data_IF_066885818543
#
_entry.id   IF_066885818543
#
_cell.length_a   1.000
_cell.length_b   1.000
_cell.length_c   1.000
_cell.angle_alpha   90.00
_cell.angle_beta   90.00
_cell.angle_gamma   90.00
#
_symmetry.space_group_name_H-M   'P 1'
#
loop_
_entity.id
_entity.type
_entity.pdbx_description
1 polymer ?
#
# COMPACT_ATOMS: atom_id res chain seq x y z
N UNK A 1 -1.65 15.93 -35.11
CA UNK A 1 -0.36 16.43 -34.98
C UNK A 1 -0.80 17.86 -33.29
N UNK A 2 -1.36 18.88 -33.81
CA UNK A 2 -1.59 19.66 -32.77
C UNK A 2 -3.05 19.44 -31.32
N UNK A 3 -3.27 18.53 -31.96
CA UNK A 3 -4.95 18.33 -30.85
C UNK A 3 -3.81 17.36 -29.64
N UNK A 4 -3.08 16.12 -30.42
CA UNK A 4 -1.80 14.99 -29.87
C UNK A 4 -0.91 16.38 -28.53
N UNK A 5 -0.21 17.06 -28.78
CA UNK A 5 0.44 18.37 -28.33
C UNK A 5 -0.71 19.07 -27.15
N UNK A 6 -1.95 19.36 -27.84
CA UNK A 6 -2.79 19.72 -26.55
C UNK A 6 -3.05 19.15 -25.81
N UNK A 7 -3.32 17.84 -25.93
CA UNK A 7 -4.00 17.14 -25.09
C UNK A 7 -2.60 16.75 -23.97
N UNK A 8 -1.29 16.40 -24.60
CA UNK A 8 0.04 16.94 -23.34
C UNK A 8 0.24 17.99 -22.66
N UNK A 9 -0.59 19.13 -22.82
CA UNK A 9 -0.48 20.46 -22.27
C UNK A 9 -1.68 20.30 -21.23
N UNK A 10 -2.85 20.09 -21.74
CA UNK A 10 -3.81 20.14 -21.15
C UNK A 10 -4.06 19.36 -19.96
N UNK A 11 -3.32 17.99 -19.65
CA UNK A 11 -3.74 17.66 -18.64
C UNK A 11 -1.76 17.65 -17.61
N UNK A 12 -1.99 17.94 -16.46
CA UNK A 12 -1.12 18.08 -15.45
C UNK A 12 0.48 17.53 -15.74
N UNK A 13 0.32 16.89 -17.51
CA UNK A 13 2.11 16.74 -17.75
C UNK A 13 1.54 14.97 -17.50
N UNK A 14 2.51 14.20 -18.27
CA UNK A 14 2.90 12.54 -18.19
C UNK A 14 3.25 12.51 -16.64
N UNK A 15 3.17 11.02 -16.13
CA UNK A 15 2.98 10.51 -15.06
C UNK A 15 4.39 9.89 -15.22
N UNK A 16 5.36 10.28 -14.04
CA UNK A 16 6.60 9.61 -13.85
C UNK A 16 7.00 8.72 -13.27
N UNK A 17 7.81 7.90 -13.54
CA UNK A 17 7.96 6.55 -12.86
C UNK A 17 8.89 6.96 -11.53
N UNK A 18 9.40 7.82 -11.63
CA UNK A 18 10.31 8.38 -10.35
C UNK A 18 10.12 9.26 -9.29
N UNK A 19 8.88 9.52 -9.62
CA UNK A 19 7.89 9.99 -8.77
C UNK A 19 6.75 9.59 -7.82
N UNK A 20 7.12 8.56 -6.49
CA UNK A 20 5.95 7.63 -5.87
C UNK A 20 6.44 8.08 -4.64
N UNK A 21 5.68 7.34 -3.57
CA UNK A 21 5.98 7.39 -2.05
C UNK A 21 5.30 5.97 -1.92
N UNK A 22 6.36 5.15 -0.98
CA UNK A 22 5.74 4.49 -0.19
C UNK A 22 5.30 3.80 1.13
N UNK A 23 4.34 3.70 2.15
CA UNK A 23 3.77 3.79 3.01
C UNK A 23 3.41 2.27 3.15
N UNK A 24 4.57 2.07 4.38
CA UNK A 24 4.68 0.61 4.73
C UNK A 24 3.26 0.75 6.00
N UNK A 25 2.43 -0.42 6.41
CA UNK A 25 1.89 -0.72 7.44
C UNK A 25 1.65 -2.05 8.25
N UNK A 26 2.94 -2.19 9.42
CA UNK A 26 3.29 -3.56 9.42
C UNK A 26 1.98 -3.97 10.37
N UNK A 27 1.92 -5.32 10.64
CA UNK A 27 0.84 -5.92 11.24
C UNK A 27 0.96 -5.25 12.86
N UNK A 28 -0.28 -5.37 13.30
CA UNK A 28 -0.41 -4.38 15.14
C UNK A 28 -0.40 -5.46 15.87
N UNK A 29 -0.18 -6.80 15.47
CA UNK A 29 0.05 -7.81 16.32
C UNK A 29 -0.99 -7.91 17.55
N UNK A 30 -2.49 -7.56 17.42
CA UNK A 30 -3.16 -7.79 18.52
C UNK A 30 -3.46 -9.84 19.09
N UNK A 31 -2.56 -10.20 20.09
CA UNK A 31 -2.36 -11.09 20.59
C UNK A 31 -2.98 -10.62 21.55
N UNK A 32 -4.25 -10.89 21.41
CA UNK A 32 -5.63 -11.44 23.18
C UNK A 32 -5.59 -11.88 23.79
N UNK A 33 -4.53 -11.26 24.43
CA UNK A 33 -4.40 -11.84 26.05
C UNK A 33 -5.40 -10.66 26.39
N UNK A 34 -6.13 -10.96 26.93
CA UNK A 34 -7.68 -10.35 27.34
C UNK A 34 -7.78 -9.84 28.92
N UNK A 35 -6.84 -8.41 28.78
CA UNK A 35 -6.74 -7.41 29.68
C UNK A 35 -5.72 -6.33 28.74
N UNK A 36 -6.25 -5.40 28.33
CA UNK A 36 -6.01 -4.26 28.45
C UNK A 36 -4.42 -3.64 27.74
N UNK A 37 -3.85 -4.39 27.03
CA UNK A 37 -2.62 -4.02 26.78
C UNK A 37 -2.38 -4.53 25.66
N UNK A 38 -2.50 -3.54 24.61
CA UNK A 38 -2.42 -2.83 23.35
C UNK A 38 -0.99 -2.86 22.64
N UNK A 39 -0.52 -3.44 23.37
CA UNK A 39 1.51 -3.28 23.05
C UNK A 39 1.60 -3.94 21.98
N UNK A 40 1.87 -3.02 20.94
CA UNK A 40 2.18 -3.99 19.70
C UNK A 40 3.24 -5.08 19.56
N UNK A 41 2.87 -5.98 19.36
CA UNK A 41 3.91 -7.28 19.41
C UNK A 41 5.18 -7.18 18.68
N UNK A 42 5.33 -6.08 17.56
CA UNK A 42 5.91 -5.83 16.37
C UNK A 42 6.78 -4.42 17.30
N UNK A 43 6.46 -3.47 17.61
CA UNK A 43 6.87 -2.43 18.36
C UNK A 43 7.77 -3.25 19.50
N UNK A 44 7.32 -4.00 20.42
CA UNK A 44 8.23 -4.73 21.46
C UNK A 44 9.37 -5.03 21.10
N UNK A 45 9.13 -5.83 20.31
CA UNK A 45 9.81 -7.04 19.24
C UNK A 45 11.44 -5.88 19.10
N UNK A 46 11.03 -4.51 18.12
CA UNK A 46 11.85 -3.58 17.65
C UNK A 46 12.21 -2.48 18.68
N UNK A 47 11.73 -2.51 20.15
CA UNK A 47 11.89 -1.75 21.15
C UNK A 47 10.58 -0.40 20.46
N UNK A 48 10.30 0.14 22.06
CA UNK A 48 8.87 1.13 21.74
C UNK A 48 9.26 2.40 21.66
N UNK A 49 10.71 2.66 20.95
CA UNK A 49 10.97 4.12 20.51
C UNK A 49 11.68 4.08 18.80
N UNK A 50 11.57 2.81 18.80
CA UNK A 50 12.11 3.09 16.86
C UNK A 50 11.36 2.11 16.31
N UNK A 51 9.94 1.21 16.77
CA UNK A 51 9.34 0.74 15.74
C UNK A 51 9.10 1.90 14.44
N UNK A 52 7.78 3.49 15.19
CA UNK A 52 7.26 4.04 13.91
C UNK A 52 8.37 4.47 13.43
N UNK A 53 10.10 4.97 13.55
CA UNK A 53 10.74 5.73 13.15
C UNK A 53 11.13 5.24 12.01
N UNK A 54 11.30 3.76 11.75
CA UNK A 54 11.86 2.76 11.25
C UNK A 54 11.23 2.13 10.26
N UNK A 55 9.95 1.92 10.49
CA UNK A 55 8.83 1.85 9.23
C UNK A 55 8.91 3.17 8.68
N UNK A 56 9.13 4.34 9.08
CA UNK A 56 8.74 5.54 7.81
C UNK A 56 10.18 5.73 7.30
N UNK A 57 11.18 5.34 7.79
CA UNK A 57 12.28 5.37 7.20
C UNK A 57 12.33 4.30 6.35
N UNK A 58 12.43 3.02 6.74
CA UNK A 58 12.22 1.85 5.23
C UNK A 58 11.30 2.10 4.40
N UNK A 59 10.57 3.12 4.63
CA UNK A 59 9.16 3.53 3.41
C UNK A 59 10.14 4.45 2.81
N UNK A 60 10.69 5.14 2.80
CA UNK A 60 11.13 5.93 2.35
C UNK A 60 12.84 5.78 1.68
N UNK A 61 13.20 4.38 2.11
CA UNK A 61 14.37 3.92 1.66
C UNK A 61 14.02 3.18 0.43
N UNK A 62 12.74 2.83 -0.06
CA UNK A 62 12.49 2.17 -0.94
C UNK A 62 13.12 3.14 -2.82
N UNK A 63 13.92 2.14 -3.21
CA UNK A 63 14.32 2.74 -4.58
C UNK A 63 13.55 2.30 -5.61
N UNK A 64 13.43 1.00 -5.61
CA UNK A 64 12.48 0.51 -6.78
C UNK A 64 11.51 -0.45 -5.95
N UNK A 65 9.96 -0.23 -6.72
CA UNK A 65 8.95 -0.94 -6.65
C UNK A 65 8.29 -0.98 -7.93
N UNK A 66 6.90 -1.99 -8.25
CA UNK A 66 6.25 -1.65 -9.44
C UNK A 66 4.62 -1.79 -8.28
N UNK A 67 3.93 -1.10 -9.99
CA UNK A 67 2.61 -1.66 -9.35
C UNK A 67 1.90 -2.85 -9.78
N UNK A 68 1.30 -3.48 -8.59
CA UNK A 68 1.09 -4.82 -8.54
C UNK A 68 0.21 -5.17 -10.24
N UNK A 69 0.36 -6.48 -10.34
CA UNK A 69 -0.44 -7.09 -11.51
C UNK A 69 -1.29 -7.70 -11.13
N UNK A 70 -2.66 -7.37 -11.80
CA UNK A 70 -3.74 -8.38 -11.97
C UNK A 70 -4.43 -9.49 -13.43
N UNK A 71 -3.97 -10.39 -13.00
CA UNK A 71 -4.70 -11.40 -14.32
C UNK A 71 -5.78 -11.76 -13.94
N UNK A 72 -6.54 -11.83 -15.12
CA UNK A 72 -7.87 -12.42 -15.20
C UNK A 72 -7.77 -14.08 -16.00
N UNK A 73 -8.65 -14.85 -15.00
CA UNK A 73 -8.23 -16.36 -15.64
C UNK A 73 -9.66 -16.62 -16.26
N UNK A 74 -9.30 -17.28 -17.17
CA UNK A 74 -10.22 -17.83 -18.11
C UNK A 74 -11.15 -18.87 -18.31
N UNK A 75 -11.97 -19.24 -18.58
CA UNK A 75 -12.80 -20.84 -18.43
C UNK A 75 -13.07 -20.68 -20.22
N UNK A 76 -12.88 -21.55 -21.24
CA UNK A 76 -13.28 -21.64 -22.66
C UNK A 76 -14.32 -22.00 -22.47
N UNK A 77 -15.99 -21.64 -23.39
CA UNK A 77 -16.65 -22.54 -23.09
C UNK A 77 -16.61 -23.24 -24.35
N UNK A 78 -16.70 -24.04 -24.29
CA UNK A 78 -16.96 -25.58 -25.77
C UNK A 78 -18.28 -25.96 -25.80
N UNK A 79 -19.25 -25.10 -25.50
CA UNK A 79 -20.55 -25.89 -25.74
C UNK A 79 -21.75 -24.79 -26.85
N UNK A 80 -20.47 -24.37 -27.63
CA UNK A 80 -21.28 -23.35 -28.01
C UNK A 80 -20.73 -23.66 -30.13
N UNK A 81 -21.76 -23.62 -30.62
CA UNK A 81 -21.39 -24.12 -32.48
C UNK A 81 -20.97 -22.74 -32.69
N UNK A 82 -19.62 -23.17 -33.14
CA UNK A 82 -18.40 -21.98 -34.06
C UNK A 82 -17.76 -21.24 -33.04
N UNK A 83 -16.60 -20.56 -32.92
CA UNK A 83 -15.37 -20.56 -32.84
C UNK A 83 -15.61 -20.60 -30.71
N UNK A 84 -14.33 -21.08 -30.04
CA UNK A 84 -14.69 -21.12 -28.83
C UNK A 84 -14.37 -19.69 -28.34
N UNK A 85 -15.46 -19.31 -27.47
CA UNK A 85 -15.21 -18.14 -26.46
C UNK A 85 -14.67 -18.05 -25.05
N UNK A 86 -13.75 -17.53 -24.49
CA UNK A 86 -13.40 -17.30 -23.38
C UNK A 86 -13.88 -16.54 -22.38
N UNK A 87 -14.47 -17.26 -20.92
CA UNK A 87 -15.58 -16.78 -20.43
C UNK A 87 -14.62 -16.14 -19.18
N UNK A 88 -14.97 -15.17 -18.70
CA UNK A 88 -13.72 -15.00 -17.31
C UNK A 88 -14.37 -15.51 -15.79
N UNK A 89 -13.55 -16.17 -14.93
CA UNK A 89 -13.97 -16.80 -14.17
C UNK A 89 -13.09 -16.04 -13.26
N UNK A 90 -12.35 -15.75 -12.94
CA UNK A 90 -11.39 -15.01 -11.45
C UNK A 90 -10.46 -14.00 -12.22
N UNK A 91 -9.72 -13.74 -11.18
CA UNK A 91 -8.11 -13.03 -11.06
C UNK A 91 -7.31 -13.78 -10.29
N UNK A 92 -5.98 -13.91 -10.56
CA UNK A 92 -4.89 -14.27 -9.69
C UNK A 92 -4.41 -12.61 -10.02
N UNK A 93 -3.48 -12.76 -8.25
CA UNK A 93 -2.61 -11.60 -8.57
C UNK A 93 -1.15 -12.40 -8.25
N UNK A 94 0.28 -11.52 -8.70
CA UNK A 94 0.96 -11.98 -8.85
C UNK A 94 1.93 -11.36 -7.58
N UNK A 95 2.70 -11.55 -7.10
CA UNK A 95 3.97 -11.85 -6.12
C UNK A 95 4.22 -10.05 -6.44
N UNK A 96 4.49 -8.91 -5.39
CA UNK A 96 5.44 -7.72 -5.44
C UNK A 96 6.86 -7.72 -5.03
N UNK A 97 7.55 -7.36 -6.20
CA UNK A 97 9.17 -6.85 -6.02
C UNK A 97 9.65 -6.00 -5.47
N UNK A 98 9.72 -5.32 -4.41
CA UNK A 98 10.75 -4.10 -3.93
C UNK A 98 11.98 -4.45 -3.78
N UNK A 99 12.79 -3.09 -3.80
CA UNK A 99 14.23 -3.05 -3.91
C UNK A 99 14.19 -2.01 -2.38
N UNK A 100 14.83 -2.05 -1.46
CA UNK A 100 15.15 -1.21 -0.75
C UNK A 100 16.37 -0.57 -0.39
N UNK A 101 17.03 0.54 0.20
CA UNK A 101 18.31 0.55 -0.02
C UNK A 101 18.99 0.58 1.57
N UNK A 102 19.89 0.18 2.10
CA UNK A 102 19.70 -0.43 3.18
C UNK A 102 20.90 0.54 4.46
N UNK A 103 20.81 1.14 5.60
CA UNK A 103 21.47 1.56 5.81
C UNK A 103 23.01 0.82 7.00
N UNK A 104 23.93 1.63 7.09
CA UNK A 104 25.06 1.14 7.39
C UNK A 104 24.58 0.15 8.39
N UNK A 105 23.69 0.39 9.30
CA UNK A 105 23.13 -0.53 11.01
C UNK A 105 22.21 -1.66 10.23
N UNK A 106 21.70 -1.73 8.66
CA UNK A 106 21.12 -2.77 8.39
C UNK A 106 20.03 -2.57 9.10
N UNK A 107 18.97 -1.57 9.43
CA UNK A 107 17.90 -1.50 10.04
C UNK A 107 16.77 -2.13 9.45
N UNK A 108 16.38 -1.74 7.98
CA UNK A 108 15.68 -2.00 6.62
C UNK A 108 15.76 -3.46 6.85
N UNK A 109 16.82 -4.37 6.59
CA UNK A 109 16.50 -5.65 7.30
C UNK A 109 16.53 -6.26 8.32
N UNK A 110 16.57 -5.54 9.27
CA UNK A 110 16.14 -6.32 10.74
C UNK A 110 14.61 -5.83 10.79
N UNK A 111 14.04 -4.90 10.00
CA UNK A 111 12.71 -4.99 10.52
C UNK A 111 11.76 -5.45 9.30
N UNK A 112 12.41 -6.12 8.45
CA UNK A 112 11.79 -7.38 7.30
C UNK A 112 11.75 -8.54 8.02
N UNK A 113 13.37 -9.00 8.51
CA UNK A 113 13.59 -10.12 9.22
C UNK A 113 12.65 -10.71 10.40
N UNK A 114 12.31 -9.38 11.27
CA UNK A 114 11.89 -9.28 12.24
C UNK A 114 10.01 -9.31 12.00
N UNK A 115 9.69 -8.88 10.89
CA UNK A 115 8.04 -8.76 10.47
C UNK A 115 7.98 -10.82 9.79
N UNK A 116 9.11 -11.04 9.50
CA UNK A 116 9.11 -12.75 8.96
C UNK A 116 8.64 -13.47 10.25
N UNK A 117 9.49 -13.27 11.03
CA UNK A 117 9.42 -13.86 12.14
C UNK A 117 8.15 -14.27 13.01
N UNK A 118 7.64 -13.19 12.78
CA UNK A 118 5.95 -13.15 13.36
C UNK A 118 5.28 -14.66 12.72
N UNK A 119 5.31 -14.22 11.40
CA UNK A 119 5.17 -15.49 10.01
C UNK A 119 5.15 -16.54 10.75
N UNK A 120 6.56 -16.59 11.30
CA UNK A 120 7.39 -17.88 11.55
C UNK A 120 8.68 -17.98 12.43
N UNK A 121 8.46 -18.36 13.64
CA UNK A 121 9.50 -18.02 14.36
C UNK A 121 10.98 -18.90 14.23
N UNK A 122 12.19 -18.63 13.85
CA UNK A 122 13.02 -19.84 13.49
C UNK A 122 13.23 -20.49 14.54
N UNK A 123 13.50 -19.72 16.05
CA UNK A 123 14.32 -20.26 17.30
C UNK A 123 13.16 -21.44 17.73
N UNK A 124 11.89 -21.29 18.06
CA UNK A 124 10.75 -22.20 18.60
C UNK A 124 9.82 -22.87 17.29
N UNK A 125 10.24 -22.74 16.11
CA UNK A 125 9.52 -23.47 15.16
C UNK A 125 8.10 -23.41 15.28
N UNK A 126 7.94 -22.41 15.91
CA UNK A 126 6.32 -21.91 15.98
C UNK A 126 5.54 -21.29 14.66
N UNK A 127 4.39 -21.37 14.40
CA UNK A 127 3.57 -20.61 13.75
C UNK A 127 3.30 -19.27 14.20
N UNK A 128 2.64 -18.11 14.28
CA UNK A 128 1.94 -17.49 14.32
C UNK A 128 0.69 -17.59 13.36
N UNK A 129 -0.23 -17.00 14.37
CA UNK A 129 -1.95 -16.61 13.13
C UNK A 129 -1.74 -15.64 12.03
N UNK A 130 -2.40 -16.07 11.09
CA UNK A 130 -2.25 -15.61 9.86
C UNK A 130 -2.31 -13.85 10.19
N UNK A 131 -3.19 -13.57 11.28
CA UNK A 131 -3.83 -11.85 11.68
C UNK A 131 -2.30 -11.35 12.68
N UNK A 132 -2.06 -11.93 13.15
CA UNK A 132 -0.51 -11.11 13.59
C UNK A 132 0.68 -10.96 12.88
N UNK A 133 0.67 -11.64 11.03
CA UNK A 133 1.65 -11.13 10.43
C UNK A 133 1.53 -10.66 9.25
N UNK A 134 0.04 -10.15 8.68
CA UNK A 134 -0.24 -9.58 7.75
C UNK A 134 -0.32 -7.85 8.13
N UNK A 135 -0.10 -7.20 6.90
CA UNK A 135 -0.15 -6.30 7.24
C UNK A 135 -0.69 -5.21 6.10
N UNK A 136 -0.63 -4.14 5.59
CA UNK A 136 -0.92 -3.47 4.48
C UNK A 136 0.44 -2.69 3.67
N UNK A 137 0.15 -2.48 2.39
CA UNK A 137 1.23 -1.60 2.19
C UNK A 137 0.33 -0.70 1.23
N UNK A 138 0.82 0.58 0.93
CA UNK A 138 0.16 2.04 -0.25
C UNK A 138 0.92 2.18 -0.89
N UNK A 139 0.69 2.69 -2.37
CA UNK A 139 1.74 3.04 -3.29
C UNK A 139 0.76 3.86 -3.45
N UNK A 140 1.69 5.09 -3.85
CA UNK A 140 1.50 6.45 -4.54
C UNK A 140 2.72 6.69 -5.30
N UNK A 141 1.73 7.35 -6.35
CA UNK A 141 2.21 7.99 -7.76
C UNK A 141 1.83 9.41 -7.26
N UNK A 142 3.26 10.16 -7.47
CA UNK A 142 2.74 11.86 -7.24
C UNK A 142 3.10 12.39 -8.61
N UNK A 143 2.32 13.74 -8.27
CA UNK A 143 2.46 14.78 -9.36
C UNK A 143 3.58 15.34 -9.28
N UNK A 144 4.23 16.29 -10.42
CA UNK A 144 5.03 16.99 -10.86
C UNK A 144 5.32 18.24 -9.33
N UNK A 145 3.96 18.28 -8.50
CA UNK A 145 3.73 18.94 -7.45
C UNK A 145 3.81 18.75 -6.36
N UNK A 146 4.17 17.36 -6.39
CA UNK A 146 4.51 15.88 -4.74
C UNK A 146 3.08 16.03 -4.50
N UNK A 147 1.82 15.73 -5.28
CA UNK A 147 0.34 15.09 -4.46
C UNK A 147 -0.09 13.97 -5.21
N UNK A 148 -0.57 13.40 -4.59
CA UNK A 148 -1.23 12.16 -4.70
C UNK A 148 -2.13 12.11 -5.94
N UNK A 149 -1.47 11.66 -7.20
CA UNK A 149 -2.98 11.35 -8.22
C UNK A 149 -3.41 10.09 -8.11
N UNK A 150 -2.54 8.50 -8.05
CA UNK A 150 -2.89 7.63 -8.28
C UNK A 150 -2.18 6.96 -6.92
N UNK A 151 -3.04 6.00 -6.33
CA UNK A 151 -2.94 4.91 -5.40
C UNK A 151 -3.32 3.63 -5.40
N UNK A 152 -2.36 2.21 -4.74
CA UNK A 152 -2.90 1.38 -4.98
C UNK A 152 -2.99 0.57 -3.67
N UNK A 153 -3.39 0.23 -2.80
CA UNK A 153 -3.24 -0.11 -1.49
C UNK A 153 -3.44 -2.06 -1.17
N UNK A 154 -2.20 -2.63 -1.40
CA UNK A 154 -1.80 -4.35 -0.90
C UNK A 154 -2.77 -4.12 0.37
N UNK A 155 -3.44 -5.56 0.24
CA UNK A 155 -4.10 -5.83 1.68
C UNK A 155 -3.72 -7.04 1.83
N UNK A 156 -3.76 -7.23 3.18
CA UNK A 156 -2.73 -8.76 4.17
C UNK A 156 -1.50 -9.30 3.49
N UNK A 157 -1.07 -7.85 3.03
CA UNK A 157 0.51 -7.90 2.99
C UNK A 157 1.17 -8.26 3.79
N UNK A 158 2.35 -9.42 3.25
CA UNK A 158 3.99 -10.01 3.99
C UNK A 158 4.47 -10.04 3.54
N UNK A 159 6.19 -10.03 4.24
CA UNK A 159 7.73 -10.12 2.70
C UNK A 159 7.21 -11.61 2.83
N UNK A 160 7.46 -12.19 1.72
CA UNK A 160 7.46 -13.40 1.35
C UNK A 160 8.93 -14.03 1.47
N UNK A 161 9.73 -13.40 0.69
CA UNK A 161 11.02 -14.05 0.77
C UNK A 161 11.93 -12.23 0.64
N UNK A 162 13.43 -12.41 1.30
CA UNK A 162 14.31 -11.48 1.38
C UNK A 162 15.48 -12.07 0.30
N UNK A 163 15.75 -11.13 -0.45
CA UNK A 163 16.84 -12.08 -1.82
C UNK A 163 17.82 -11.95 -0.80
N UNK A 164 19.01 -12.92 -1.82
CA UNK A 164 20.49 -12.58 -1.41
C UNK A 164 20.99 -11.20 -1.10
N UNK A 165 21.71 -11.15 -0.60
CA UNK A 165 22.87 -9.71 -0.71
C UNK A 165 24.31 -9.99 -0.79
N UNK A 166 24.81 -9.99 -1.74
CA UNK A 166 26.00 -9.65 -2.45
C UNK A 166 27.04 -8.92 -1.72
N UNK A 167 28.09 -9.25 -0.88
CA UNK A 167 29.24 -8.86 -0.47
C UNK A 167 30.30 -9.26 -1.34
N UNK A 168 31.03 -7.87 -2.06
CA UNK A 168 31.74 -7.85 -2.89
C UNK A 168 32.74 -6.53 -2.21
N UNK A 169 33.96 -6.84 -2.69
CA UNK A 169 35.15 -5.89 -2.06
C UNK A 169 35.96 -5.03 -3.11
N UNK A 170 35.19 -5.42 -4.63
CA UNK A 170 35.59 -4.54 -5.41
C UNK A 170 34.85 -3.30 -5.71
N UNK A 171 33.44 -3.35 -5.66
CA UNK A 171 33.25 -1.64 -6.01
C UNK A 171 33.38 -0.84 -4.70
N UNK A 172 34.00 0.24 -4.98
CA UNK A 172 33.88 1.66 -4.04
C UNK A 172 33.14 2.42 -4.51
N UNK A 173 31.86 2.12 -3.16
CA UNK A 173 30.77 3.70 -3.39
C UNK A 173 29.24 2.73 -3.93
N UNK A 174 28.90 1.63 -4.12
CA UNK A 174 27.38 1.43 -4.28
C UNK A 174 26.98 1.12 -3.00
N UNK A 175 25.75 1.77 -3.17
CA UNK A 175 24.76 1.74 -1.89
C UNK A 175 24.28 0.03 -1.82
N UNK A 176 24.36 -0.57 -0.64
CA UNK A 176 23.66 -1.79 -0.45
C UNK A 176 22.36 -1.55 -0.49
N UNK A 177 21.59 -2.95 -1.51
CA UNK A 177 20.09 -2.88 -1.72
C UNK A 177 19.80 -4.35 -1.01
N UNK A 178 18.59 -4.22 -0.71
CA UNK A 178 17.76 -5.36 0.26
C UNK A 178 16.73 -5.38 -1.41
N UNK A 179 16.03 -6.66 -1.68
CA UNK A 179 15.17 -7.06 -2.87
C UNK A 179 14.59 -7.63 -1.84
N UNK A 180 12.99 -7.19 -1.87
CA UNK A 180 12.38 -8.50 -0.94
C UNK A 180 10.88 -8.15 -1.77
N UNK A 181 10.36 -9.69 -1.76
CA UNK A 181 9.16 -10.47 -2.34
C UNK A 181 8.04 -10.15 -1.84
N UNK A 182 6.90 -9.31 -2.07
CA UNK A 182 6.25 -9.04 -0.99
C UNK A 182 4.73 -10.20 -1.62
N UNK A 183 4.39 -11.03 -1.04
CA UNK A 183 2.90 -11.70 -0.80
C UNK A 183 1.19 -10.67 -0.23
N UNK A 184 0.60 -11.00 -1.54
CA UNK A 184 -0.71 -10.11 -0.97
C UNK A 184 -1.84 -11.02 -1.16
N UNK A 185 -3.21 -10.40 -0.68
CA UNK A 185 -4.38 -11.33 -0.96
C UNK A 185 -4.99 -10.49 -2.06
N UNK A 186 -5.09 -9.52 -2.07
CA UNK A 186 -5.57 -8.69 -3.30
C UNK A 186 -5.15 -6.98 -3.11
N UNK A 187 -5.34 -6.39 -4.07
CA UNK A 187 -5.27 -5.14 -3.89
C UNK A 187 -6.46 -3.95 -4.33
N UNK A 188 -6.27 -3.05 -4.06
CA UNK A 188 -7.67 -1.83 -4.32
C UNK A 188 -7.23 -0.91 -4.65
N UNK A 189 -8.00 -0.12 -5.19
CA UNK A 189 -7.55 1.14 -6.08
C UNK A 189 -7.50 2.30 -4.95
N UNK A 190 -7.17 3.24 -4.90
CA UNK A 190 -7.16 4.41 -3.78
C UNK A 190 -7.52 5.70 -4.27
N UNK A 191 -7.61 5.58 -5.39
CA UNK A 191 -8.01 6.65 -6.45
C UNK A 191 -9.95 6.99 -6.79
N UNK A 192 -10.34 6.20 -5.75
CA UNK A 192 -11.45 6.39 -5.56
C UNK A 192 -11.79 7.88 -4.84
N UNK A 193 -11.83 8.82 -4.99
CA UNK A 193 -12.65 10.07 -4.27
C UNK A 193 -12.46 9.31 -2.70
N UNK A 194 -13.26 8.96 -1.98
CA UNK A 194 -13.19 8.32 -0.73
C UNK A 194 -12.20 7.97 -0.19
N UNK A 195 -11.08 7.72 -0.58
CA UNK A 195 -9.59 7.04 -0.02
C UNK A 195 -8.62 8.20 -0.34
N UNK A 196 -8.26 8.73 -1.06
CA UNK A 196 -7.25 10.04 -1.07
C UNK A 196 -7.36 11.01 -0.19
N UNK A 197 -6.97 11.80 0.36
CA UNK A 197 -6.34 12.48 1.10
C UNK A 197 -6.69 13.55 0.21
N UNK A 198 -8.20 14.24 0.43
CA UNK A 198 -8.44 15.35 -0.56
C UNK A 198 -8.24 16.62 -0.29
N UNK A 199 -7.38 17.45 -1.29
CA UNK A 199 -6.83 18.70 -1.17
C UNK A 199 -7.63 19.48 0.03
N UNK A 200 -7.30 20.11 0.65
CA UNK A 200 -7.26 20.94 1.88
C UNK A 200 -8.90 22.06 1.55
N UNK A 201 -8.80 22.81 -0.09
CA UNK A 201 -9.68 23.33 -0.59
C UNK A 201 -10.98 22.43 -0.84
N UNK A 202 -11.42 21.57 -0.95
CA UNK A 202 -12.17 20.19 -1.68
C UNK A 202 -12.93 20.25 0.22
N UNK A 203 -12.41 19.74 0.99
CA UNK A 203 -12.30 19.28 2.21
C UNK A 203 -13.29 20.17 3.07
N UNK A 204 -12.43 21.60 2.33
CA UNK A 204 -13.47 23.16 2.96
C UNK A 204 -15.09 23.32 2.50
N UNK A 205 -14.55 22.97 1.11
CA UNK A 205 -16.10 22.71 0.44
C UNK A 205 -17.39 21.79 0.70
N UNK A 206 -16.44 20.70 0.96
CA UNK A 206 -16.67 19.23 1.50
C UNK A 206 -17.46 20.11 2.72
N UNK A 207 -17.22 20.52 4.10
CA UNK A 207 -17.39 20.89 5.20
C UNK A 207 -18.84 21.84 4.72
N UNK A 208 -18.45 22.65 3.95
CA UNK A 208 -19.22 23.55 3.84
C UNK A 208 -20.28 23.31 3.14
N UNK A 209 -20.75 22.44 2.04
CA UNK A 209 -21.60 21.76 2.07
C UNK A 209 -22.45 20.83 2.60
N UNK A 210 -21.76 20.28 3.50
CA UNK A 210 -22.45 19.32 4.43
C UNK A 210 -23.33 20.44 5.47
N UNK A 211 -22.39 21.70 5.65
CA UNK A 211 -23.20 22.65 6.91
C UNK A 211 -24.13 22.65 6.43
N UNK A 212 -24.24 23.53 4.80
CA UNK A 212 -25.47 24.26 4.33
C UNK A 212 -26.45 23.43 4.61
N UNK A 213 -26.25 21.79 4.00
CA UNK A 213 -27.23 20.94 3.84
C UNK A 213 -28.07 20.76 5.31
N UNK A 214 -27.52 20.20 6.26
CA UNK A 214 -27.78 19.74 8.00
C UNK A 214 -28.66 21.43 8.21
N UNK A 215 -28.27 22.63 7.96
CA UNK A 215 -29.01 23.95 8.16
C UNK A 215 -30.40 23.76 7.40
N UNK A 216 -30.00 23.25 6.53
CA UNK A 216 -31.94 23.17 5.26
C UNK A 216 -32.49 22.33 5.89
N UNK A 217 -32.21 20.91 6.35
CA UNK A 217 -33.05 19.67 7.00
C UNK A 217 -33.37 20.36 8.40
N UNK A 218 -32.60 20.93 8.89
CA UNK A 218 -32.80 21.38 10.21
C UNK A 218 -34.42 22.27 10.44
N UNK A 219 -34.36 23.52 8.91
CA UNK A 219 -35.24 24.43 9.36
C UNK A 219 -36.44 23.95 8.15
N UNK A 220 -36.45 22.19 7.67
CA UNK A 220 -38.08 21.95 6.86
C UNK A 220 -38.72 21.46 8.08
N UNK A 221 -38.58 20.94 9.16
CA UNK A 221 -39.88 20.50 10.03
C UNK A 221 -40.35 21.93 10.45
N UNK A 222 -39.22 22.98 10.75
CA UNK A 222 -40.01 24.65 11.13
C UNK A 222 -40.74 25.55 10.40
N UNK A 223 -40.60 25.23 9.14
CA UNK A 223 -42.32 25.86 8.28
C UNK A 223 -43.05 24.54 7.71
N UNK A 224 -42.96 23.57 7.90
CA UNK A 224 -44.20 22.25 7.86
C UNK A 224 -44.92 22.46 9.05
N UNK A 225 -44.68 22.97 10.48
CA UNK A 225 -45.14 22.85 11.64
C UNK A 225 -46.22 24.25 11.65
N UNK A 226 -45.81 25.52 10.36
CA UNK A 226 -46.37 26.81 10.49
C UNK A 226 -47.44 26.70 9.48
N UNK A 227 -47.88 25.75 8.39
CA UNK A 227 -49.06 25.44 7.75
C UNK A 227 -50.30 24.54 8.73
#
# INVERSE_FOLDING_TARGET
>A
LNEVLGEFRSDDGMALPSRYEVVLHPPTGTRGTGQGDTTNIFSKIMGENQGDGTVRKTSLRVSQIGFPGKAQDTTPDTNIYGPVRNIATGYTFGDLSSVIQCSNDMREKNFIDTWQRLAYNPQTWSMGYYNDYVGSMDIYLLDTNDRRRYGVQLVECFPSNIGEQGLDYTPAGDIMTLSVTWSFRYWKNLTDEADLPKPLQDRIIEILSNTVERRIQSQIPKVLSRL
#
